data_IF_156151976201
#
_entry.id   IF_156151976201
#
_cell.length_a   1.000
_cell.length_b   1.000
_cell.length_c   1.000
_cell.angle_alpha   90.00
_cell.angle_beta   90.00
_cell.angle_gamma   90.00
#
_symmetry.space_group_name_H-M   'P 1'
#
loop_
_entity.id
_entity.type
_entity.pdbx_description
1 polymer ?
#
# COMPACT_ATOMS: atom_id res chain seq x y z
N UNK A 1 6.03 -12.07 40.81
CA UNK A 1 6.23 -13.35 39.79
C UNK A 1 4.80 -12.74 38.93
N UNK A 2 5.25 -12.29 37.79
CA UNK A 2 4.48 -11.49 36.48
C UNK A 2 5.09 -11.94 35.04
N UNK A 3 4.11 -12.50 34.42
CA UNK A 3 4.84 -13.17 32.91
C UNK A 3 4.56 -12.23 31.79
N UNK A 4 5.86 -11.72 31.68
CA UNK A 4 6.07 -10.89 30.42
C UNK A 4 5.32 -11.60 29.51
N UNK A 5 4.35 -10.84 28.40
CA UNK A 5 3.63 -10.70 27.81
C UNK A 5 4.47 -10.49 26.07
N UNK A 6 5.15 -11.58 25.72
CA UNK A 6 5.72 -11.96 24.15
C UNK A 6 4.72 -11.20 22.89
N UNK A 7 5.06 -10.55 21.83
CA UNK A 7 4.51 -10.21 20.86
C UNK A 7 3.85 -11.71 20.07
N UNK A 8 2.58 -11.81 19.75
CA UNK A 8 1.68 -12.61 19.19
C UNK A 8 1.94 -12.69 17.75
N UNK A 9 2.68 -13.55 17.17
CA UNK A 9 2.74 -14.41 16.08
C UNK A 9 1.41 -14.84 15.32
N UNK A 10 0.62 -14.83 14.70
CA UNK A 10 -0.63 -15.40 14.55
C UNK A 10 -0.64 -16.06 13.12
N UNK A 11 -0.24 -17.67 13.38
CA UNK A 11 -0.55 -18.38 12.39
C UNK A 11 -1.83 -19.43 12.05
N UNK A 12 -2.62 -19.29 11.25
CA UNK A 12 -3.82 -20.23 11.27
C UNK A 12 -3.81 -20.74 9.38
N UNK A 13 -4.14 -21.88 9.56
CA UNK A 13 -4.26 -22.04 8.08
C UNK A 13 -5.40 -22.28 7.07
N UNK A 14 -5.76 -21.70 6.20
CA UNK A 14 -7.18 -21.22 5.52
C UNK A 14 -8.03 -22.90 5.31
N UNK A 15 -9.00 -22.91 5.64
CA UNK A 15 -10.13 -23.98 5.05
C UNK A 15 -10.15 -23.19 3.72
N UNK A 16 -10.05 -25.08 2.69
CA UNK A 16 -10.30 -24.43 1.16
C UNK A 16 -12.64 -24.05 1.43
N UNK A 17 -12.48 -22.68 0.93
CA UNK A 17 -13.79 -22.53 0.34
C UNK A 17 -13.94 -22.79 -1.50
N UNK A 18 -14.67 -22.86 -2.01
CA UNK A 18 -15.04 -23.40 -3.61
C UNK A 18 -14.54 -22.60 -4.53
N UNK A 19 -14.12 -21.48 -3.92
CA UNK A 19 -13.38 -20.48 -5.46
C UNK A 19 -12.33 -20.60 -5.53
N UNK A 20 -11.37 -20.71 -4.68
CA UNK A 20 -9.98 -21.22 -4.44
C UNK A 20 -8.93 -21.83 -5.72
N UNK A 21 -9.51 -22.36 -6.60
CA UNK A 21 -9.22 -23.09 -7.77
C UNK A 21 -9.33 -22.72 -9.19
N UNK A 22 -9.98 -21.12 -8.95
CA UNK A 22 -9.35 -20.30 -10.25
C UNK A 22 -8.39 -19.29 -10.08
N UNK A 23 -7.26 -19.73 -11.10
CA UNK A 23 -6.06 -18.79 -10.82
C UNK A 23 -6.38 -17.60 -11.30
N UNK A 24 -5.48 -16.40 -10.04
CA UNK A 24 -6.00 -15.54 -10.31
C UNK A 24 -5.90 -14.35 -11.86
N UNK A 25 -7.00 -14.04 -12.11
CA UNK A 25 -7.09 -12.68 -13.05
C UNK A 25 -5.91 -12.06 -13.59
N UNK A 26 -5.15 -11.84 -14.50
CA UNK A 26 -4.69 -11.05 -14.64
C UNK A 26 -4.59 -8.97 -14.73
N UNK A 27 -4.02 -8.33 -14.70
CA UNK A 27 -4.26 -6.86 -15.11
C UNK A 27 -3.76 -6.05 -15.83
N UNK A 28 -3.70 -5.23 -16.85
CA UNK A 28 -3.03 -4.40 -17.20
C UNK A 28 -3.14 -3.17 -16.94
N UNK A 29 -1.98 -2.75 -16.29
CA UNK A 29 -1.63 -1.06 -15.68
C UNK A 29 -1.04 -0.11 -17.10
N UNK A 30 -1.26 0.90 -16.83
CA UNK A 30 -0.27 1.87 -17.58
C UNK A 30 0.36 2.34 -16.33
N UNK A 31 1.53 2.09 -16.46
CA UNK A 31 2.52 2.19 -16.08
C UNK A 31 3.33 3.49 -16.63
N UNK A 32 3.52 3.85 -17.78
CA UNK A 32 4.45 5.08 -18.31
C UNK A 32 2.84 5.82 -19.33
N UNK A 33 2.21 7.00 -19.58
CA UNK A 33 1.97 7.41 -20.90
C UNK A 33 2.35 8.59 -20.93
N UNK A 34 2.40 9.48 -21.88
CA UNK A 34 2.49 11.00 -22.29
C UNK A 34 1.53 12.10 -21.61
N UNK A 35 0.70 11.28 -21.15
CA UNK A 35 -0.51 12.07 -20.20
C UNK A 35 0.31 11.46 -19.24
N UNK A 36 0.03 12.15 -17.67
CA UNK A 36 0.61 11.28 -16.62
C UNK A 36 -0.27 10.89 -15.70
N UNK A 37 -1.85 12.13 -16.22
CA UNK A 37 -3.18 11.48 -15.74
C UNK A 37 -3.58 10.54 -15.90
N UNK A 38 -3.32 9.62 -16.73
CA UNK A 38 -3.23 7.94 -17.23
C UNK A 38 -2.43 6.99 -16.38
N UNK A 39 -1.36 7.62 -15.46
CA UNK A 39 -0.60 6.70 -14.81
C UNK A 39 -1.09 5.67 -14.01
N UNK A 40 -1.45 4.56 -13.67
CA UNK A 40 -1.75 3.93 -12.68
C UNK A 40 -3.25 3.19 -13.35
N UNK A 41 -4.07 3.80 -14.20
CA UNK A 41 -5.12 3.93 -15.05
C UNK A 41 -5.31 1.77 -15.23
N UNK A 42 -5.93 1.28 -15.44
CA UNK A 42 -5.80 -0.31 -15.30
C UNK A 42 -7.34 -0.99 -15.88
N UNK A 43 -6.89 -1.90 -16.77
CA UNK A 43 -7.83 -3.31 -16.65
C UNK A 43 -7.80 -4.96 -16.12
N UNK A 44 -8.74 -5.47 -16.13
CA UNK A 44 -8.53 -6.68 -15.85
C UNK A 44 -8.92 -7.61 -17.19
N UNK A 45 -8.21 -8.17 -17.21
CA UNK A 45 -7.85 -9.46 -18.47
C UNK A 45 -8.85 -10.70 -17.63
N UNK A 46 -9.46 -11.26 -18.70
CA UNK A 46 -10.47 -12.38 -18.30
C UNK A 46 -9.43 -13.46 -19.16
N UNK A 47 -9.94 -14.81 -19.11
CA UNK A 47 -9.53 -15.80 -19.89
C UNK A 47 -10.31 -15.54 -21.05
N UNK A 48 -8.94 -16.01 -22.42
CA UNK A 48 -9.80 -15.30 -23.19
C UNK A 48 -8.72 -14.44 -24.33
N UNK A 49 -9.63 -13.90 -25.50
CA UNK A 49 -8.22 -13.02 -26.34
C UNK A 49 -8.74 -11.93 -26.10
N UNK A 50 -7.92 -10.72 -26.28
CA UNK A 50 -7.91 -9.33 -26.14
C UNK A 50 -6.80 -8.74 -27.33
N UNK A 51 -7.34 -7.56 -28.07
CA UNK A 51 -6.47 -7.00 -28.61
C UNK A 51 -6.13 -5.90 -27.22
N UNK A 52 -4.91 -5.16 -27.67
CA UNK A 52 -4.11 -4.29 -27.24
C UNK A 52 -4.13 -3.18 -28.04
N UNK A 53 -4.21 -1.96 -28.68
CA UNK A 53 -4.26 -0.98 -29.11
C UNK A 53 -4.34 0.37 -28.89
N UNK A 54 -4.28 1.29 -30.07
CA UNK A 54 -4.63 2.66 -29.51
C UNK A 54 -6.00 2.91 -29.01
N UNK A 55 -6.59 2.28 -29.73
CA UNK A 55 -8.40 2.44 -29.52
C UNK A 55 -9.05 1.24 -28.37
N UNK A 56 -8.44 0.14 -28.15
CA UNK A 56 -8.83 -0.38 -27.16
C UNK A 56 -7.97 -1.10 -26.53
N UNK A 57 -7.81 -1.86 -25.11
CA UNK A 57 -8.82 -1.80 -24.14
C UNK A 57 -9.31 -0.61 -23.88
N UNK A 58 -10.22 -0.38 -23.10
CA UNK A 58 -10.59 0.56 -22.06
C UNK A 58 -9.81 0.62 -20.76
N UNK A 59 -8.88 1.55 -20.00
CA UNK A 59 -8.41 1.58 -18.53
C UNK A 59 -9.49 2.69 -17.97
N UNK A 60 -8.98 2.27 -16.90
CA UNK A 60 -10.10 2.78 -15.62
C UNK A 60 -8.92 3.53 -14.41
N UNK A 61 -9.49 4.28 -13.64
CA UNK A 61 -8.36 4.72 -13.00
C UNK A 61 -9.17 3.66 -11.38
N UNK A 62 -8.52 2.88 -10.77
CA UNK A 62 -8.29 2.42 -9.70
C UNK A 62 -9.75 2.56 -9.01
N UNK A 63 -10.04 1.66 -8.87
CA UNK A 63 -11.56 1.30 -7.93
C UNK A 63 -12.82 1.71 -8.88
N UNK A 64 -12.69 2.13 -10.50
CA UNK A 64 -13.40 2.67 -11.31
C UNK A 64 -13.60 1.55 -12.15
N UNK A 65 -15.13 1.60 -12.55
CA UNK A 65 -15.21 0.76 -13.62
C UNK A 65 -15.07 0.99 -14.50
N UNK A 66 -14.78 -0.45 -15.61
CA UNK A 66 -14.15 -0.23 -17.44
C UNK A 66 -14.75 0.92 -17.68
N UNK A 67 -16.26 0.43 -17.83
CA UNK A 67 -17.32 1.32 -18.83
C UNK A 67 -16.85 2.94 -18.63
N UNK A 68 -16.30 3.44 -18.07
CA UNK A 68 -15.93 4.90 -17.25
C UNK A 68 -14.69 4.76 -17.80
N UNK A 69 -13.65 4.13 -18.67
CA UNK A 69 -12.31 3.95 -18.73
C UNK A 69 -12.42 4.62 -19.84
N UNK A 70 -11.55 4.98 -20.56
CA UNK A 70 -10.54 5.29 -21.73
C UNK A 70 -9.55 4.68 -22.57
N UNK A 71 -9.56 4.72 -24.03
CA UNK A 71 -8.43 4.04 -24.61
C UNK A 71 -6.89 4.56 -24.21
N UNK A 72 -6.15 3.90 -24.98
CA UNK A 72 -4.40 3.79 -24.85
C UNK A 72 -4.41 5.48 -25.21
N UNK A 73 -4.94 5.90 -26.53
CA UNK A 73 -4.95 6.73 -27.57
C UNK A 73 -4.24 7.55 -27.36
N UNK A 74 -2.93 6.91 -27.68
CA UNK A 74 -1.77 7.58 -28.32
C UNK A 74 -1.56 7.58 -29.52
N UNK A 75 -1.13 8.24 -30.32
CA UNK A 75 -1.57 7.96 -31.78
C UNK A 75 -0.43 7.19 -32.66
N UNK A 76 1.17 7.52 -31.83
CA UNK A 76 2.26 6.28 -32.43
C UNK A 76 1.91 4.57 -32.10
N UNK A 77 0.75 4.75 -31.23
CA UNK A 77 0.10 2.81 -31.00
C UNK A 77 -0.60 2.84 -32.35
N UNK A 78 -0.29 1.67 -32.50
CA UNK A 78 -0.88 0.96 -33.93
C UNK A 78 -2.59 0.61 -33.55
N UNK A 79 -3.55 0.18 -33.97
CA UNK A 79 -4.47 -0.53 -34.02
C UNK A 79 -4.50 -1.61 -33.82
N UNK A 80 -3.53 -2.33 -34.49
CA UNK A 80 -3.17 -3.85 -34.26
C UNK A 80 -1.84 -4.37 -33.58
N UNK A 81 -1.38 -3.49 -32.16
CA UNK A 81 -0.23 -3.35 -32.14
C UNK A 81 -0.47 -4.95 -30.99
N UNK A 82 -0.76 -5.40 -30.58
CA UNK A 82 -0.78 -6.51 -29.61
C UNK A 82 -2.27 -7.22 -29.63
N UNK A 83 -1.95 -8.81 -29.81
CA UNK A 83 -3.17 -9.20 -29.02
C UNK A 83 -2.55 -10.29 -27.80
N UNK A 84 -2.95 -10.25 -27.19
CA UNK A 84 -3.08 -11.18 -25.28
C UNK A 84 -3.80 -12.07 -26.09
N UNK A 85 -3.44 -13.29 -25.54
CA UNK A 85 -4.20 -14.68 -24.88
C UNK A 85 -3.90 -15.08 -23.47
N UNK A 86 -4.88 -14.81 -22.78
CA UNK A 86 -4.86 -15.19 -21.57
C UNK A 86 -5.69 -16.98 -21.08
N UNK A 87 -5.12 -18.19 -20.42
CA UNK A 87 -5.34 -18.68 -20.23
C UNK A 87 -4.78 -19.43 -18.74
N UNK A 88 -5.41 -20.34 -17.82
CA UNK A 88 -4.86 -20.58 -16.64
C UNK A 88 -3.38 -21.22 -16.04
N UNK A 89 -2.73 -21.03 -17.38
CA UNK A 89 -1.67 -21.44 -17.18
C UNK A 89 -0.84 -20.17 -17.07
N UNK A 90 -1.07 -19.05 -18.17
CA UNK A 90 -0.37 -17.80 -18.33
C UNK A 90 -0.96 -17.41 -19.43
N UNK A 91 0.25 -16.49 -20.41
CA UNK A 91 -0.82 -15.10 -21.36
C UNK A 91 0.42 -15.85 -22.31
N UNK A 92 -0.44 -15.80 -23.62
CA UNK A 92 0.51 -15.53 -24.72
C UNK A 92 0.43 -13.69 -25.55
N UNK A 93 1.76 -12.92 -25.77
CA UNK A 93 2.04 -12.07 -26.38
C UNK A 93 2.01 -12.56 -27.76
N UNK A 94 1.17 -11.53 -28.49
CA UNK A 94 1.32 -11.67 -30.29
C UNK A 94 1.62 -10.58 -31.06
N UNK A 95 2.54 -10.33 -31.09
CA UNK A 95 2.58 -8.91 -31.58
C UNK A 95 2.03 -9.05 -32.81
N UNK A 96 1.85 -7.49 -33.05
CA UNK A 96 0.88 -7.18 -34.76
C UNK A 96 1.83 -5.93 -35.23
N UNK A 97 1.57 -4.88 -35.49
CA UNK A 97 2.08 -3.79 -36.30
C UNK A 97 2.69 -2.64 -35.37
N UNK A 98 4.18 -2.08 -35.18
CA UNK A 98 4.43 -1.38 -34.60
C UNK A 98 6.00 -1.85 -33.93
N UNK A 99 6.51 -1.11 -33.21
CA UNK A 99 7.81 -1.93 -32.01
C UNK A 99 6.66 -2.20 -30.58
N UNK A 100 7.29 -2.98 -30.51
CA UNK A 100 6.90 -4.19 -29.15
C UNK A 100 7.80 -4.31 -28.25
N UNK A 101 7.89 -4.16 -27.29
CA UNK A 101 8.89 -4.89 -26.41
C UNK A 101 8.49 -5.71 -25.49
N UNK A 102 8.92 -6.79 -25.07
CA UNK A 102 7.70 -7.63 -23.74
C UNK A 102 9.35 -8.24 -22.47
N UNK A 103 9.08 -7.98 -21.75
CA UNK A 103 9.90 -8.25 -20.92
C UNK A 103 11.57 -7.47 -21.17
N UNK A 104 12.44 -8.04 -21.31
CA UNK A 104 13.91 -7.41 -21.68
C UNK A 104 13.88 -7.36 -23.12
N UNK A 105 13.18 -7.90 -23.89
CA UNK A 105 13.43 -7.61 -25.43
C UNK A 105 12.23 -7.26 -26.58
N UNK A 106 12.60 -6.95 -27.17
CA UNK A 106 11.42 -7.11 -28.67
C UNK A 106 11.02 -7.87 -28.82
N UNK A 107 9.65 -7.96 -29.22
CA UNK A 107 8.94 -9.54 -29.37
C UNK A 107 8.51 -9.15 -30.80
N UNK A 108 9.16 -10.23 -31.27
CA UNK A 108 8.86 -10.30 -33.15
C UNK A 108 8.10 -11.37 -33.77
N UNK A 109 7.66 -12.26 -32.69
CA UNK A 109 6.79 -13.43 -32.75
C UNK A 109 5.56 -13.57 -31.85
N UNK A 110 4.82 -14.90 -31.88
CA UNK A 110 3.84 -14.99 -30.66
C UNK A 110 4.85 -15.69 -29.79
N UNK A 111 4.93 -15.43 -28.54
CA UNK A 111 5.69 -15.95 -27.20
C UNK A 111 4.58 -16.24 -25.97
N UNK A 112 4.96 -16.90 -25.24
CA UNK A 112 4.50 -17.62 -23.93
C UNK A 112 4.94 -17.23 -22.69
N UNK A 113 4.42 -16.83 -21.82
CA UNK A 113 5.19 -16.43 -20.37
C UNK A 113 3.67 -17.15 -19.93
N UNK A 114 4.42 -17.88 -18.27
CA UNK A 114 4.00 -18.59 -17.47
C UNK A 114 4.23 -17.34 -16.08
N UNK A 115 2.94 -17.89 -15.63
CA UNK A 115 2.43 -17.23 -14.54
C UNK A 115 3.65 -16.84 -13.64
N UNK A 116 4.61 -18.00 -13.34
CA UNK A 116 5.66 -17.39 -12.79
C UNK A 116 6.57 -16.70 -13.41
N UNK A 117 6.83 -16.48 -14.55
CA UNK A 117 7.74 -15.56 -15.11
C UNK A 117 6.92 -14.26 -15.58
N UNK A 118 5.60 -14.08 -15.08
CA UNK A 118 4.48 -13.16 -14.88
C UNK A 118 5.14 -12.77 -13.71
N UNK A 119 5.23 -13.19 -12.30
CA UNK A 119 5.53 -12.85 -11.11
C UNK A 119 5.05 -11.48 -10.77
N UNK A 120 6.15 -10.78 -10.94
CA UNK A 120 5.61 -9.22 -9.82
C UNK A 120 5.25 -8.34 -11.24
N UNK A 121 5.13 -8.43 -12.22
CA UNK A 121 4.91 -7.68 -13.54
C UNK A 121 5.49 -8.22 -14.57
N UNK A 122 5.39 -8.51 -16.03
CA UNK A 122 5.97 -8.43 -16.95
C UNK A 122 5.47 -6.91 -18.36
N UNK A 123 6.44 -6.19 -17.74
CA UNK A 123 6.62 -4.92 -18.58
C UNK A 123 6.44 -5.12 -20.04
N UNK A 124 5.54 -4.31 -20.69
CA UNK A 124 5.24 -4.37 -21.84
C UNK A 124 5.12 -3.22 -23.02
N UNK A 125 5.88 -2.64 -23.47
CA UNK A 125 6.07 -1.17 -23.91
C UNK A 125 5.93 -1.15 -25.45
N UNK A 126 4.87 -0.56 -25.74
CA UNK A 126 4.24 -0.21 -26.99
C UNK A 126 4.82 0.95 -27.67
N UNK A 127 5.37 1.05 -29.18
CA UNK A 127 5.87 2.03 -29.94
C UNK A 127 6.68 3.01 -28.95
N UNK A 128 7.53 2.44 -27.85
CA UNK A 128 8.60 3.02 -27.38
C UNK A 128 8.08 4.34 -26.48
N UNK A 129 6.55 4.30 -26.51
CA UNK A 129 5.74 5.57 -25.96
C UNK A 129 4.73 5.24 -24.60
N UNK A 130 4.43 4.03 -24.71
CA UNK A 130 3.37 3.42 -23.80
C UNK A 130 3.92 2.04 -23.19
N UNK A 131 4.21 2.23 -21.25
CA UNK A 131 4.68 0.95 -20.58
C UNK A 131 2.98 0.77 -20.18
N UNK A 132 3.11 -0.21 -20.26
CA UNK A 132 1.71 -1.51 -19.59
C UNK A 132 2.71 -2.16 -18.69
N UNK A 133 2.39 -2.80 -17.74
CA UNK A 133 2.67 -3.68 -16.97
C UNK A 133 1.15 -4.55 -16.78
N UNK A 134 1.54 -6.23 -17.28
CA UNK A 134 1.08 -7.22 -16.90
C UNK A 134 1.50 -7.57 -15.63
N UNK A 135 0.39 -8.02 -15.02
CA UNK A 135 0.84 -8.63 -13.59
C UNK A 135 -0.34 -9.32 -13.04
N UNK A 136 -0.61 -10.33 -11.86
CA UNK A 136 -1.77 -10.95 -11.14
C UNK A 136 -2.11 -9.90 -11.16
N UNK A 137 -3.59 -9.49 -10.74
CA UNK A 137 -4.51 -8.85 -10.17
C UNK A 137 -4.62 -10.03 -9.17
N UNK A 138 -4.40 -9.75 -7.40
CA UNK A 138 -5.07 -10.61 -6.30
C UNK A 138 -6.54 -10.52 -6.36
N UNK A 139 -6.61 -11.96 -6.11
CA UNK A 139 -8.18 -12.22 -6.28
C UNK A 139 -8.13 -12.02 -4.71
N UNK A 140 -8.20 -10.93 -4.55
CA UNK A 140 -8.70 -10.17 -2.84
C UNK A 140 -9.45 -8.72 -2.80
N UNK A 141 -11.04 -9.37 -2.91
CA UNK A 141 -11.81 -8.65 -2.25
C UNK A 141 -11.12 -8.01 -0.83
N UNK A 142 -10.32 -7.02 -1.03
CA UNK A 142 -10.20 -5.94 0.14
C UNK A 142 -10.80 -5.78 0.92
N UNK A 143 -10.92 -5.41 1.78
CA UNK A 143 -11.80 -4.40 2.79
C UNK A 143 -12.03 -3.50 1.70
N UNK A 144 -13.52 -2.79 1.86
CA UNK A 144 -14.02 -1.98 0.65
C UNK A 144 -13.57 -0.58 1.54
N UNK A 145 -12.77 -0.27 2.49
CA UNK A 145 -12.29 1.19 2.86
C UNK A 145 -10.78 1.03 2.56
N UNK A 146 -10.37 1.67 1.82
CA UNK A 146 -9.46 2.08 1.35
C UNK A 146 -8.02 3.32 2.35
N UNK A 147 -8.63 3.45 3.32
CA UNK A 147 -8.45 3.84 4.52
C UNK A 147 -7.53 5.15 4.38
N UNK A 148 -7.85 6.29 3.06
CA UNK A 148 -6.82 6.77 2.51
C UNK A 148 -5.93 6.72 1.59
N UNK A 149 -5.46 5.37 2.00
CA UNK A 149 -4.04 4.43 1.41
C UNK A 149 -4.40 4.39 0.24
N UNK A 150 -3.88 5.00 -1.22
CA UNK A 150 -3.54 4.33 -2.69
C UNK A 150 -2.86 3.34 -3.23
N UNK A 151 -3.95 2.86 -3.72
CA UNK A 151 -3.05 1.70 -4.63
C UNK A 151 -3.91 0.15 -4.47
N UNK A 152 -3.96 -0.97 -5.38
CA UNK A 152 -4.17 -2.28 -5.20
C UNK A 152 -3.14 -3.39 -5.20
N UNK A 153 -2.02 -3.12 -5.04
CA UNK A 153 -0.68 -3.96 -4.92
C UNK A 153 -1.61 -4.96 -3.70
N UNK A 154 -0.59 -6.19 -4.37
CA UNK A 154 -1.08 -7.34 -3.02
C UNK A 154 -0.62 -7.08 -1.90
N UNK A 155 0.83 -6.10 -1.59
CA UNK A 155 1.40 -5.51 -0.53
C UNK A 155 0.50 -4.76 -0.22
N UNK A 156 0.16 -3.68 -0.93
CA UNK A 156 -0.91 -2.90 -0.09
C UNK A 156 -2.20 -3.62 0.16
N UNK A 157 -3.05 -4.44 -0.53
CA UNK A 157 -3.67 -5.32 0.28
C UNK A 157 -3.83 -5.81 1.22
N UNK A 158 -2.35 -6.63 1.67
CA UNK A 158 -2.03 -6.77 3.09
C UNK A 158 -1.90 -6.40 3.80
N UNK A 159 -1.63 -4.76 3.71
CA UNK A 159 -1.04 -3.56 4.43
C UNK A 159 -2.48 -3.17 5.03
N UNK A 160 -3.73 -2.67 4.31
CA UNK A 160 -4.98 -2.82 4.69
C UNK A 160 -5.74 -3.78 5.79
N UNK A 161 -5.31 -5.35 5.86
CA UNK A 161 -5.48 -5.98 6.27
C UNK A 161 -4.83 -6.20 7.50
N UNK A 162 -3.67 -5.71 7.76
CA UNK A 162 -3.18 -5.50 8.97
C UNK A 162 -3.58 -4.29 9.33
N UNK A 163 -4.02 -3.19 9.18
CA UNK A 163 -4.49 -2.02 9.47
C UNK A 163 -5.32 -2.59 10.49
N UNK A 164 -6.34 -2.94 9.73
CA UNK A 164 -7.65 -3.80 10.38
C UNK A 164 -7.64 -4.51 11.63
N UNK A 165 -6.73 -5.11 11.32
CA UNK A 165 -6.28 -6.74 12.62
C UNK A 165 -5.63 -5.47 13.72
N UNK A 166 -4.73 -4.35 13.70
CA UNK A 166 -4.23 -4.00 14.55
C UNK A 166 -4.94 -2.88 15.04
N UNK A 167 -6.40 -2.00 14.46
CA UNK A 167 -7.10 -1.09 14.72
C UNK A 167 -8.26 -1.92 15.52
N UNK A 168 -8.44 -3.32 15.90
CA UNK A 168 -8.80 -3.83 16.27
C UNK A 168 -8.63 -4.54 17.81
N UNK A 169 -7.38 -4.26 17.98
CA UNK A 169 -6.33 -4.52 19.46
C UNK A 169 -6.29 -3.50 20.02
N UNK A 170 -5.91 -3.20 21.00
CA UNK A 170 -5.49 -2.00 22.35
C UNK A 170 -3.76 -1.79 22.62
N UNK A 171 -3.14 -3.09 22.16
CA UNK A 171 -1.84 -2.95 22.19
C UNK A 171 -0.77 -1.85 21.13
N UNK A 172 0.00 -1.41 21.49
CA UNK A 172 0.89 -0.64 20.82
C UNK A 172 1.19 -1.30 19.42
N UNK A 173 1.44 -0.61 18.42
CA UNK A 173 1.72 -0.93 17.13
C UNK A 173 3.05 -0.46 16.49
N UNK A 174 3.98 -1.12 16.09
CA UNK A 174 5.10 -0.97 15.17
C UNK A 174 5.36 -0.62 14.34
N UNK A 175 5.03 0.98 13.66
CA UNK A 175 5.17 0.78 11.90
C UNK A 175 6.92 0.76 11.58
N UNK A 176 6.85 0.26 10.59
CA UNK A 176 8.20 -0.33 9.78
C UNK A 176 8.33 0.37 8.26
N UNK A 177 8.99 0.71 7.82
CA UNK A 177 9.68 1.03 6.59
C UNK A 177 10.27 1.94 6.43
N UNK A 178 11.06 2.62 5.54
CA UNK A 178 11.54 3.88 4.73
C UNK A 178 11.31 4.69 5.15
N UNK A 179 12.50 5.58 5.19
CA UNK A 179 11.64 7.27 4.65
C UNK A 179 11.17 7.62 4.13
N UNK A 180 9.84 8.62 3.92
CA UNK A 180 8.92 8.85 2.70
C UNK A 180 8.17 7.63 2.48
N UNK A 181 7.66 6.92 3.48
CA UNK A 181 6.98 5.58 2.78
C UNK A 181 5.61 5.88 2.84
N UNK A 182 4.67 6.87 3.98
CA UNK A 182 3.89 7.17 4.50
C UNK A 182 3.17 6.61 5.24
N UNK A 183 4.52 6.24 6.50
CA UNK A 183 3.99 5.64 7.83
C UNK A 183 2.73 6.15 8.09
N UNK A 184 2.85 7.44 8.29
CA UNK A 184 1.28 8.62 8.88
C UNK A 184 0.54 8.25 8.36
N UNK A 185 0.31 8.22 7.19
CA UNK A 185 -1.01 7.82 6.39
C UNK A 185 -1.56 6.34 7.16
N UNK A 186 -0.65 5.74 7.32
CA UNK A 186 -0.89 3.91 7.49
C UNK A 186 -1.38 4.15 9.83
N UNK A 187 -0.67 5.10 10.33
CA UNK A 187 -0.86 5.37 11.77
C UNK A 187 -2.44 5.98 11.76
N UNK A 188 -2.90 7.19 10.83
CA UNK A 188 -4.32 7.54 10.57
C UNK A 188 -5.17 6.85 10.53
N UNK A 189 -4.35 5.66 9.11
CA UNK A 189 -5.83 4.76 9.18
C UNK A 189 -5.99 3.71 10.68
N UNK A 190 -5.11 3.38 10.81
CA UNK A 190 -5.43 2.48 12.06
C UNK A 190 -5.95 3.06 13.25
N UNK A 191 -5.76 4.57 13.41
CA UNK A 191 -6.82 5.36 14.32
C UNK A 191 -8.07 5.40 13.54
N UNK A 192 -8.22 5.79 12.34
CA UNK A 192 -9.80 5.88 12.16
C UNK A 192 -10.58 4.13 11.98
N UNK A 193 -9.57 3.16 11.66
CA UNK A 193 -10.42 1.91 11.74
C UNK A 193 -10.50 1.38 13.08
N UNK A 194 -10.20 2.23 13.91
CA UNK A 194 -10.26 1.68 15.65
C UNK A 194 -11.24 2.30 16.32
N UNK A 195 -11.74 1.53 17.47
CA UNK A 195 -12.75 1.85 18.44
C UNK A 195 -12.45 3.43 19.25
N UNK A 196 -11.34 3.84 18.90
CA UNK A 196 -11.04 5.48 19.14
C UNK A 196 -11.07 6.31 18.03
N UNK A 197 -11.87 6.02 16.83
CA UNK A 197 -11.48 6.58 15.91
C UNK A 197 -12.48 8.44 16.21
N UNK A 198 -13.03 8.07 16.74
CA UNK A 198 -13.58 9.88 17.23
C UNK A 198 -13.00 10.74 18.16
N UNK A 199 -11.68 9.76 18.75
CA UNK A 199 -11.25 10.01 20.25
C UNK A 199 -9.85 11.12 19.60
N UNK A 200 -9.03 11.79 20.41
CA UNK A 200 -7.60 12.74 19.63
C UNK A 200 -6.74 11.69 19.53
N UNK A 201 -6.40 12.40 18.29
CA UNK A 201 -5.17 11.44 17.54
C UNK A 201 -3.93 12.89 17.84
N UNK A 202 -2.90 12.38 17.89
CA UNK A 202 -1.98 12.77 18.24
C UNK A 202 -0.65 12.11 17.88
N UNK A 203 0.00 13.04 16.99
CA UNK A 203 1.21 12.94 15.78
C UNK A 203 2.20 13.58 16.41
N UNK A 204 3.38 12.62 16.92
CA UNK A 204 4.73 13.47 17.17
C UNK A 204 6.16 13.27 16.10
N UNK A 205 6.66 14.04 15.72
CA UNK A 205 8.17 13.46 15.19
C UNK A 205 8.87 13.75 16.22
N UNK A 206 9.31 12.25 16.78
CA UNK A 206 10.49 12.88 17.89
C UNK A 206 11.60 13.37 17.41
N UNK A 207 12.55 13.08 16.14
CA UNK A 207 13.39 13.59 15.93
C UNK A 207 13.36 15.53 15.83
N UNK A 208 11.94 15.67 15.89
CA UNK A 208 12.15 17.22 15.96
C UNK A 208 11.98 17.71 17.63
N UNK A 209 12.09 16.87 18.82
CA UNK A 209 11.42 17.63 20.28
C UNK A 209 13.10 17.48 20.60
N UNK A 210 13.38 18.42 21.20
CA UNK A 210 14.91 18.76 21.71
C UNK A 210 15.20 17.92 22.86
N UNK A 211 16.16 17.08 22.60
CA UNK A 211 16.70 15.85 24.07
C UNK A 211 15.88 16.14 25.43
N UNK A 212 16.49 17.68 25.61
CA UNK A 212 16.86 17.95 26.94
C UNK A 212 14.74 18.04 27.66
N UNK A 213 13.80 18.68 26.89
CA UNK A 213 12.63 18.77 26.96
C UNK A 213 11.53 17.65 26.49
N UNK A 214 11.88 16.71 26.06
CA UNK A 214 11.52 15.60 25.57
C UNK A 214 10.85 14.80 26.55
N UNK A 215 10.88 14.67 27.82
CA UNK A 215 10.53 14.06 28.94
C UNK A 215 9.32 15.23 29.40
N UNK A 216 9.70 15.85 29.28
CA UNK A 216 8.42 16.77 29.55
C UNK A 216 7.87 17.22 28.54
N UNK A 217 7.86 17.55 27.70
CA UNK A 217 6.39 16.97 26.40
C UNK A 217 6.12 15.81 26.01
N UNK A 218 6.99 14.90 26.22
CA UNK A 218 5.81 13.76 26.09
C UNK A 218 4.56 13.69 27.62
N UNK A 219 5.30 13.30 29.02
CA UNK A 219 4.72 13.09 29.64
C UNK A 219 4.24 14.13 30.68
N UNK A 220 4.18 15.33 29.76
CA UNK A 220 3.77 16.36 30.82
C UNK A 220 4.99 17.17 32.24
N UNK A 221 4.18 18.12 32.16
CA UNK A 221 5.29 18.76 33.57
C UNK A 221 4.38 19.80 34.45
N UNK A 222 4.43 19.75 35.87
CA UNK A 222 3.80 21.00 36.25
C UNK A 222 4.55 22.25 36.32
N UNK A 223 3.99 23.76 36.90
CA UNK A 223 4.45 24.60 36.96
C UNK A 223 5.72 24.66 38.03
N UNK A 224 6.93 25.12 36.90
CA UNK A 224 8.21 25.52 37.79
C UNK A 224 8.60 24.08 37.93
N UNK A 225 8.35 23.25 37.28
CA UNK A 225 9.31 21.84 37.47
C UNK A 225 10.94 21.96 36.68
N UNK A 226 10.91 22.69 36.15
CA UNK A 226 12.49 23.51 35.48
C UNK A 226 12.43 24.72 35.22
N UNK A 227 13.61 25.31 34.53
CA UNK A 227 13.59 26.51 34.80
C UNK A 227 13.48 26.82 33.44
N UNK A 228 12.24 27.85 33.00
CA UNK A 228 11.22 27.61 31.86
C UNK A 228 9.98 27.48 31.97
N UNK A 229 10.12 26.35 32.92
CA UNK A 229 7.98 25.84 32.81
C UNK A 229 7.72 26.82 33.63
N UNK A 230 6.75 27.74 32.80
CA UNK A 230 5.84 28.74 32.96
C UNK A 230 4.98 28.49 33.24
N UNK A 231 4.03 27.59 32.45
CA UNK A 231 2.57 26.90 33.00
C UNK A 231 2.84 25.38 33.18
N UNK A 232 1.73 24.75 33.48
CA UNK A 232 1.67 23.24 33.62
C UNK A 232 1.39 22.66 31.75
N UNK A 233 1.53 21.53 31.65
CA UNK A 233 1.38 21.02 30.48
C UNK A 233 1.29 19.62 30.82
N UNK A 234 -0.16 18.90 30.30
CA UNK A 234 -0.68 17.40 30.26
C UNK A 234 0.39 16.55 29.39
N UNK A 235 1.29 16.93 28.87
CA UNK A 235 2.16 16.54 27.57
C UNK A 235 1.42 15.55 26.41
N UNK A 236 2.40 14.91 25.65
CA UNK A 236 1.61 14.28 24.57
C UNK A 236 0.79 12.98 25.28
N UNK A 237 1.03 12.53 26.01
CA UNK A 237 0.28 11.10 26.39
C UNK A 237 -1.19 11.97 27.20
N UNK A 238 -1.05 13.16 27.75
CA UNK A 238 -2.46 13.57 27.85
C UNK A 238 -3.19 14.21 27.02
N UNK A 239 -2.35 14.71 26.16
CA UNK A 239 -3.15 15.47 24.56
C UNK A 239 -3.83 14.36 24.09
N UNK A 240 -3.29 13.06 23.93
CA UNK A 240 -3.85 11.70 23.73
C UNK A 240 -4.77 10.66 24.19
N UNK A 241 -4.93 11.53 25.62
CA UNK A 241 -6.17 10.29 26.78
C UNK A 241 -7.45 9.61 25.90
N UNK A 242 -7.20 8.66 26.01
CA UNK A 242 -8.51 8.05 25.59
C UNK A 242 -8.44 7.71 23.92
N UNK A 243 -7.16 8.54 23.69
CA UNK A 243 -7.69 7.93 21.75
C UNK A 243 -6.08 7.76 21.18
N UNK A 244 -5.09 8.08 20.44
CA UNK A 244 -4.16 7.48 20.06
C UNK A 244 -3.16 8.45 19.79
N UNK A 245 -1.93 8.01 20.54
CA UNK A 245 -0.40 8.98 20.26
C UNK A 245 0.67 8.05 19.49
N UNK A 246 0.67 8.76 18.20
CA UNK A 246 1.61 8.40 17.11
C UNK A 246 3.17 8.74 17.36
N UNK A 247 4.30 7.95 17.36
CA UNK A 247 5.82 8.51 17.51
C UNK A 247 6.30 8.04 16.80
N UNK A 248 6.25 9.33 15.39
CA UNK A 248 7.37 9.29 14.57
C UNK A 248 8.85 9.29 15.04
N UNK A 249 9.75 8.31 14.16
CA UNK A 249 10.85 8.24 14.29
C UNK A 249 11.66 7.83 15.77
N UNK A 250 10.58 7.19 16.73
CA UNK A 250 11.05 6.83 18.03
C UNK A 250 12.13 5.97 18.01
N UNK A 251 13.09 5.82 17.38
CA UNK A 251 14.30 5.33 16.79
C UNK A 251 15.28 6.56 17.49
N UNK A 252 15.17 7.69 17.50
CA UNK A 252 15.52 8.92 17.32
C UNK A 252 15.47 9.56 19.13
N UNK A 253 14.72 8.60 19.83
CA UNK A 253 15.08 9.11 21.15
C UNK A 253 16.09 8.79 22.00
N UNK A 254 16.57 9.74 23.13
CA UNK A 254 17.73 9.12 24.16
C UNK A 254 17.33 8.19 25.08
N UNK A 255 18.36 7.09 25.31
CA UNK A 255 17.86 5.88 26.33
C UNK A 255 17.03 5.88 27.31
N UNK A 256 17.58 7.27 27.98
CA UNK A 256 17.19 7.64 29.08
C UNK A 256 15.35 7.90 29.03
N UNK A 257 14.86 8.29 28.12
CA UNK A 257 13.30 8.26 27.57
C UNK A 257 12.70 7.62 27.27
N UNK A 258 13.47 5.96 26.93
CA UNK A 258 13.04 4.73 25.98
C UNK A 258 12.65 4.36 27.78
N UNK A 259 13.31 4.33 28.86
CA UNK A 259 13.42 3.58 29.93
C UNK A 259 11.55 4.35 30.65
N UNK A 260 11.90 5.62 30.25
CA UNK A 260 10.37 6.18 30.58
C UNK A 260 8.93 5.72 29.67
N UNK A 261 9.13 5.52 28.72
CA UNK A 261 8.30 5.38 27.74
C UNK A 261 7.88 3.79 28.06
N UNK A 262 8.73 2.95 28.48
CA UNK A 262 8.63 1.89 28.74
C UNK A 262 7.75 1.38 29.87
N UNK A 263 7.61 2.58 30.80
CA UNK A 263 6.87 2.31 32.07
C UNK A 263 5.75 3.06 32.08
N UNK A 264 5.45 4.01 30.86
CA UNK A 264 3.97 4.18 30.62
C UNK A 264 3.55 3.56 29.95
N UNK A 265 4.18 2.36 29.40
CA UNK A 265 3.56 1.37 28.09
C UNK A 265 3.15 0.39 29.10
N UNK A 266 3.26 -0.22 30.59
CA UNK A 266 3.45 -0.95 31.30
C UNK A 266 2.24 -0.88 32.37
N UNK A 267 2.45 0.66 32.71
CA UNK A 267 1.12 1.21 33.27
C UNK A 267 -0.07 1.07 32.54
#
# INVERSE_FOLDING_TARGET
>A
MSAASLPTTISLPPSPTSDQERAPPFGLTIAWHADPARVGERMRLAVGRLAVNRAAPLFAPPGQRPDAGRAIDDPHVSRQALLIEVDPEGVVLTPGRGALIAGEGPLTAPRRWTRAEIGAGLPILLADRVLLLLHPLPMVSGPSHDHGLVGESAALVELRRQIERAAKTQVPVLLRGQSGTGKELVAKAVHAASARADRPYRAVNMAAVPPEVAAASLFGHVRGAFTGAADASPGYFGDADGGTLFLDEIAEIPIEMQVKLLRGLQE
#
